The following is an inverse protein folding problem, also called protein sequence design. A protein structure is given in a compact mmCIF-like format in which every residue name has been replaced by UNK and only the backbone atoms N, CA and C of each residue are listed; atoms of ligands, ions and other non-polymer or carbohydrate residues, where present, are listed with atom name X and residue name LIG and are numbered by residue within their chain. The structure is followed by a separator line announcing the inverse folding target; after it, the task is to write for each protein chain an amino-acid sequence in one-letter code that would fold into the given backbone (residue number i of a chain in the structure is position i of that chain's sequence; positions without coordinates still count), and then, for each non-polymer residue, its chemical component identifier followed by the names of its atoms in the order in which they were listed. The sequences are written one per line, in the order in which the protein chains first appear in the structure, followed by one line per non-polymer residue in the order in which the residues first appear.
data_IF_851225629559
#
_entry.id   IF_851225629559
#
_cell.length_a   1.000
_cell.length_b   1.000
_cell.length_c   1.000
_cell.angle_alpha   90.00
_cell.angle_beta   90.00
_cell.angle_gamma   90.00
#
_symmetry.space_group_name_H-M   'P 1'
#
loop_
_entity.id
_entity.type
_entity.pdbx_description
1 polymer ?
#
# COMPACT_ATOMS: atom_id res chain seq x y z
N UNK A 1 15.91 -16.29 5.93
CA UNK A 1 15.42 -14.91 5.28
C UNK A 1 15.19 -13.84 6.71
N UNK A 2 15.86 -12.61 6.38
CA UNK A 2 15.67 -11.74 6.91
C UNK A 2 15.06 -10.61 6.92
N UNK A 3 13.65 -10.72 7.35
CA UNK A 3 12.88 -9.23 7.27
C UNK A 3 12.69 -8.23 7.95
N UNK A 4 13.56 -8.42 9.37
CA UNK A 4 13.67 -7.31 10.15
C UNK A 4 14.45 -6.43 9.57
N UNK A 5 14.81 -6.23 8.57
CA UNK A 5 15.28 -5.06 7.79
C UNK A 5 14.44 -4.04 6.68
N UNK A 6 13.50 -5.11 6.69
CA UNK A 6 12.68 -4.09 5.34
C UNK A 6 11.41 -3.69 6.28
N UNK A 7 11.17 -2.26 5.81
CA UNK A 7 9.93 -1.58 6.04
C UNK A 7 9.37 -1.20 5.60
N UNK A 8 7.69 -1.10 6.02
CA UNK A 8 6.66 -1.41 5.20
C UNK A 8 6.31 0.08 5.78
N UNK A 9 5.89 0.92 4.79
CA UNK A 9 4.93 2.28 5.41
C UNK A 9 3.74 1.46 4.63
N UNK A 10 2.56 1.89 5.80
CA UNK A 10 1.01 1.48 5.95
C UNK A 10 0.59 2.95 5.94
N UNK A 11 -0.42 3.68 4.97
CA UNK A 11 -1.31 4.82 4.96
C UNK A 11 -2.89 4.20 4.69
N UNK A 12 -3.15 4.83 5.83
CA UNK A 12 -4.65 4.91 6.28
C UNK A 12 -5.82 5.62 7.08
N UNK A 13 -6.66 6.12 6.40
CA UNK A 13 -7.26 7.25 7.81
C UNK A 13 -8.32 6.31 8.70
N UNK A 14 -7.90 5.44 8.77
CA UNK A 14 -8.77 4.86 9.46
C UNK A 14 -7.50 3.97 10.97
N UNK A 15 -8.06 3.93 11.93
CA UNK A 15 -7.00 4.26 13.04
C UNK A 15 -7.04 2.59 13.28
N UNK A 16 -8.30 2.25 13.57
CA UNK A 16 -8.26 0.79 13.40
C UNK A 16 -7.59 -0.13 13.16
N UNK A 17 -8.09 0.26 11.59
CA UNK A 17 -7.24 -0.88 10.21
C UNK A 17 -5.90 -0.69 10.29
N UNK A 18 -5.47 0.54 10.52
CA UNK A 18 -4.24 0.61 10.51
C UNK A 18 -3.10 -0.24 11.77
N UNK A 19 -3.82 0.21 12.90
CA UNK A 19 -3.39 -1.12 14.11
C UNK A 19 -3.73 -2.13 13.94
N UNK A 20 -4.45 -2.70 13.25
CA UNK A 20 -4.66 -4.12 12.58
C UNK A 20 -3.59 -4.63 11.62
N UNK A 21 -3.43 -3.89 10.98
CA UNK A 21 -2.52 -4.09 10.00
C UNK A 21 -1.26 -4.22 10.46
N UNK A 22 -0.64 -2.69 11.16
CA UNK A 22 0.46 -3.28 12.02
C UNK A 22 0.87 -4.43 13.04
N UNK A 23 -0.02 -4.81 13.33
CA UNK A 23 0.40 -6.20 14.33
C UNK A 23 0.48 -7.02 13.37
N UNK A 24 -0.64 -7.26 12.08
CA UNK A 24 0.04 -8.10 11.15
C UNK A 24 0.72 -8.57 11.07
N UNK A 25 1.20 -7.23 10.12
CA UNK A 25 2.86 -7.15 9.66
C UNK A 25 3.59 -6.91 10.04
N UNK A 26 4.10 -7.13 11.66
CA UNK A 26 5.03 -6.99 12.67
C UNK A 26 4.77 -8.36 12.84
N UNK A 27 3.71 -8.70 13.26
CA UNK A 27 3.99 -10.72 13.30
C UNK A 27 4.53 -11.46 11.81
N UNK A 28 4.52 -11.13 10.49
CA UNK A 28 5.69 -11.40 9.58
C UNK A 28 6.99 -11.14 9.48
N UNK A 29 7.75 -10.65 10.96
CA UNK A 29 8.76 -9.94 11.07
C UNK A 29 9.39 -8.54 10.45
N UNK A 30 8.67 -7.91 9.70
CA UNK A 30 8.55 -6.73 8.89
C UNK A 30 8.53 -5.82 9.92
N UNK A 31 9.44 -4.07 9.92
CA UNK A 31 9.23 -2.93 10.24
C UNK A 31 7.95 -2.16 9.82
N UNK A 32 7.22 -1.67 10.69
CA UNK A 32 5.74 -0.82 10.24
C UNK A 32 6.17 0.46 10.32
N UNK A 33 6.00 1.27 9.61
CA UNK A 33 6.18 2.59 9.44
C UNK A 33 4.47 3.25 9.27
N UNK A 34 3.79 4.04 9.57
CA UNK A 34 2.05 4.29 9.78
C UNK A 34 1.79 5.93 9.25
N UNK A 35 0.74 6.44 8.72
CA UNK A 35 0.51 7.30 8.42
C UNK A 35 -0.84 7.43 8.27
N UNK A 36 -1.35 8.69 8.52
CA UNK A 36 -3.30 8.91 8.67
C UNK A 36 -3.74 9.35 7.55
N UNK A 37 -2.69 10.22 6.48
CA UNK A 37 -3.41 11.17 6.21
C UNK A 37 -2.33 11.12 5.09
N UNK A 38 -2.69 11.47 3.37
CA UNK A 38 -2.14 11.17 2.32
C UNK A 38 -0.97 12.66 2.72
N UNK A 39 -1.39 13.47 3.18
CA UNK A 39 -0.29 14.83 3.53
C UNK A 39 1.12 14.60 4.28
N UNK A 40 0.75 13.00 5.56
CA UNK A 40 1.27 12.76 6.57
C UNK A 40 2.53 12.04 5.67
N UNK A 41 1.73 11.49 4.74
CA UNK A 41 2.53 10.50 3.95
C UNK A 41 3.49 10.82 3.11
N UNK A 42 3.35 11.68 2.41
CA UNK A 42 4.12 12.83 1.65
C UNK A 42 5.34 13.18 2.02
N UNK A 43 5.12 13.27 3.38
CA UNK A 43 6.07 14.28 3.87
C UNK A 43 7.15 13.11 4.68
N UNK A 44 6.42 12.15 4.56
CA UNK A 44 7.40 10.86 5.08
C UNK A 44 8.37 10.60 3.72
N UNK A 45 7.67 10.28 2.69
CA UNK A 45 8.80 9.34 1.64
C UNK A 45 9.48 10.81 1.46
N UNK A 46 9.88 12.19 1.66
CA UNK A 46 10.65 12.27 1.37
C UNK A 46 11.58 12.52 2.03
N UNK A 47 11.57 11.71 3.74
CA UNK A 47 13.02 11.21 4.25
C UNK A 47 13.10 9.69 4.71
N UNK A 48 12.03 8.91 4.07
CA UNK A 48 11.98 7.51 4.14
C UNK A 48 12.01 6.70 3.09
N UNK A 49 13.05 6.21 2.91
CA UNK A 49 12.48 5.10 1.93
C UNK A 49 11.90 3.85 2.09
N UNK A 50 10.81 3.26 1.84
CA UNK A 50 10.05 2.09 2.27
C UNK A 50 10.55 0.98 1.26
N UNK A 51 10.60 0.02 1.76
CA UNK A 51 10.59 -1.52 1.06
C UNK A 51 9.81 -2.05 0.39
N UNK A 52 8.14 -1.32 1.30
CA UNK A 52 7.27 -1.73 0.55
C UNK A 52 6.11 -0.66 1.25
N UNK A 53 4.73 -0.33 0.27
CA UNK A 53 4.12 0.89 0.54
C UNK A 53 2.54 0.09 0.01
N UNK A 54 2.39 -0.05 1.13
CA UNK A 54 0.52 0.39 1.50
C UNK A 54 -0.35 0.92 1.34
N UNK A 55 -1.39 1.45 0.34
CA UNK A 55 -1.98 2.80 0.70
C UNK A 55 -3.55 2.51 0.49
N UNK A 56 -4.55 3.27 1.84
CA UNK A 56 -5.63 3.24 0.97
C UNK A 56 -6.18 4.14 -0.10
N UNK A 57 -7.01 3.53 -0.87
CA UNK A 57 -7.38 4.43 -2.65
C UNK A 57 -7.54 5.86 -1.49
N UNK A 58 -8.83 5.81 -0.69
CA UNK A 58 -9.47 7.00 -0.86
C UNK A 58 -9.45 7.51 0.72
N UNK A 59 -9.12 8.54 1.10
CA UNK A 59 -8.75 9.26 2.34
C UNK A 59 -8.97 10.98 1.74
N UNK A 60 -7.74 11.88 2.41
CA UNK A 60 -8.47 13.23 1.71
C UNK A 60 -9.00 13.68 0.59
N UNK A 61 -8.51 12.70 -0.25
CA UNK A 61 -9.23 12.36 -1.78
C UNK A 61 -10.09 11.55 -2.08
N UNK A 62 -10.61 11.34 -2.66
CA UNK A 62 -11.52 9.86 -3.77
C UNK A 62 -10.00 8.62 -4.40
N UNK A 63 -8.88 9.28 -4.46
CA UNK A 63 -7.88 8.89 -5.49
C UNK A 63 -6.64 9.27 -4.62
N UNK A 64 -6.49 9.35 -3.72
CA UNK A 64 -5.17 9.23 -2.76
C UNK A 64 -4.58 8.31 -2.53
N UNK A 65 -5.11 7.10 -2.70
CA UNK A 65 -4.07 5.92 -2.93
C UNK A 65 -3.21 5.93 -4.34
N UNK A 66 -3.80 6.63 -5.03
CA UNK A 66 -3.37 6.53 -7.02
C UNK A 66 -1.93 7.95 -6.61
N UNK A 67 -2.05 8.52 -6.46
CA UNK A 67 -1.44 9.93 -5.92
C UNK A 67 -0.63 9.39 -5.31
N UNK A 68 -0.27 8.58 -4.41
CA UNK A 68 0.40 8.50 -3.56
C UNK A 68 1.74 7.22 -4.13
N UNK A 69 1.17 6.49 -4.75
CA UNK A 69 1.39 5.86 -5.74
C UNK A 69 2.00 6.39 -6.48
N UNK A 70 1.60 7.02 -7.34
CA UNK A 70 2.64 7.78 -8.42
C UNK A 70 3.52 9.08 -7.77
N UNK A 71 3.51 9.34 -6.59
CA UNK A 71 4.56 10.35 -6.03
C UNK A 71 5.92 9.35 -5.89
N UNK A 72 5.26 8.07 -4.78
CA UNK A 72 6.46 7.29 -4.59
C UNK A 72 7.10 6.56 -5.59
N UNK A 73 6.12 6.48 -6.71
CA UNK A 73 7.22 5.72 -8.03
C UNK A 73 8.28 6.20 -8.18
N UNK A 74 7.78 7.47 -8.64
CA UNK A 74 8.18 8.38 -9.53
C UNK A 74 9.56 8.95 -8.68
N UNK A 75 9.82 8.99 -7.23
CA UNK A 75 10.59 9.02 -6.70
C UNK A 75 11.66 7.55 -5.98
N UNK A 76 11.19 6.30 -5.91
CA UNK A 76 11.81 5.03 -5.95
C UNK A 76 10.75 4.28 -6.87
N UNK A 77 11.34 4.13 -7.96
CA UNK A 77 10.81 3.06 -8.96
C UNK A 77 11.02 1.64 -8.54
N UNK A 78 11.70 1.25 -7.87
CA UNK A 78 11.70 0.02 -7.75
C UNK A 78 10.92 -0.40 -6.69
N UNK A 79 10.41 0.11 -5.61
CA UNK A 79 9.48 -0.04 -3.93
C UNK A 79 8.06 -0.57 -4.95
N UNK A 80 7.96 -1.39 -4.64
CA UNK A 80 6.21 -2.34 -4.73
C UNK A 80 5.74 -1.45 -3.95
N UNK A 81 4.49 -1.46 -4.51
CA UNK A 81 3.03 -0.55 -3.81
C UNK A 81 1.63 -1.60 -3.99
N UNK A 82 1.22 -1.65 -2.60
CA UNK A 82 0.04 -2.10 -2.69
C UNK A 82 -1.37 -0.94 -2.32
N UNK A 83 -2.54 -1.28 -3.31
CA UNK A 83 -3.10 -0.26 -2.88
C UNK A 83 -4.47 -1.21 -2.34
N UNK A 84 -5.02 -0.91 -1.11
CA UNK A 84 -6.25 -1.29 -0.55
C UNK A 84 -7.58 -0.65 -0.79
N UNK A 85 -8.46 -1.32 -0.43
CA UNK A 85 -9.94 -0.49 -1.05
C UNK A 85 -10.73 -1.59 0.14
N UNK A 86 -11.74 -0.65 0.57
CA UNK A 86 -12.79 -1.66 1.30
C UNK A 86 -13.51 -2.77 0.96
N UNK A 87 -13.98 -2.48 -0.31
CA UNK A 87 -14.99 -3.32 -0.76
C UNK A 87 -14.16 -3.50 -2.89
N UNK A 88 -13.69 -4.16 -3.12
CA UNK A 88 -13.23 -4.04 -4.86
C UNK A 88 -14.68 -3.80 -5.60
N UNK A 89 -15.73 -5.16 -5.17
CA UNK A 89 -16.75 -5.24 -5.82
C UNK A 89 -17.98 -4.42 -5.90
N UNK A 90 -17.67 -4.07 -4.86
CA UNK A 90 -19.04 -2.64 -4.73
C UNK A 90 -18.57 -1.48 -5.16
N UNK A 91 -17.31 -1.14 -5.53
CA UNK A 91 -17.09 -0.16 -5.86
C UNK A 91 -16.95 0.39 -7.39
N UNK A 92 -17.06 -0.99 -7.79
CA UNK A 92 -17.75 -0.81 -9.48
C UNK A 92 -16.30 -0.62 -10.20
N UNK A 93 -15.18 -0.58 -9.58
CA UNK A 93 -14.02 -0.31 -9.96
C UNK A 93 -13.22 -1.42 -10.75
N UNK A 94 -12.81 -1.51 -11.24
CA UNK A 94 -12.12 -2.75 -11.80
C UNK A 94 -11.16 -1.90 -11.80
N UNK A 95 -9.99 -2.47 -10.95
CA UNK A 95 -8.93 -1.82 -10.85
C UNK A 95 -7.99 -2.53 -11.70
N UNK A 96 -7.33 -1.48 -12.70
CA UNK A 96 -6.52 -2.05 -13.49
C UNK A 96 -7.22 -2.94 -14.94
N UNK A 97 -8.99 -2.07 -14.96
CA UNK A 97 -9.55 -3.04 -16.03
C UNK A 97 -10.05 -1.43 -16.85
N UNK A 98 -10.08 -0.46 -16.49
CA UNK A 98 -9.61 0.63 -17.08
C UNK A 98 -8.58 0.81 -18.43
N UNK A 99 -8.44 2.05 -19.30
CA UNK A 99 -8.00 1.42 -20.41
C UNK A 99 -6.41 1.44 -20.08
N UNK A 100 -5.72 1.24 -21.25
CA UNK A 100 -4.09 1.05 -21.13
C UNK A 100 -3.20 2.11 -20.45
N UNK A 101 -4.42 3.45 -20.55
CA UNK A 101 -3.72 4.71 -20.65
C UNK A 101 -4.02 4.67 -19.28
N UNK A 102 -5.20 4.58 -18.57
CA UNK A 102 -5.18 4.49 -16.97
C UNK A 102 -4.46 3.55 -16.21
N UNK A 103 -4.15 2.46 -16.43
CA UNK A 103 -3.11 1.34 -16.31
C UNK A 103 -1.28 2.40 -15.56
N UNK A 104 -1.37 3.08 -17.11
CA UNK A 104 -0.07 3.70 -17.13
C UNK A 104 0.14 4.42 -16.08
N UNK A 105 -1.32 5.09 -15.62
CA UNK A 105 -0.87 6.13 -14.92
C UNK A 105 -1.18 5.47 -13.32
N UNK A 106 -1.88 4.51 -13.17
CA UNK A 106 -1.91 3.91 -11.45
C UNK A 106 -0.77 3.33 -11.66
N UNK A 107 0.19 3.48 -10.78
CA UNK A 107 1.39 2.83 -10.29
C UNK A 107 1.70 1.66 -9.17
N UNK A 108 0.38 0.96 -9.06
CA UNK A 108 0.28 -0.02 -8.16
C UNK A 108 0.87 -1.33 -8.62
N UNK A 109 1.01 -2.05 -7.91
CA UNK A 109 1.90 -3.38 -8.44
C UNK A 109 0.51 -4.34 -7.84
N UNK A 110 -0.44 -4.22 -6.69
CA UNK A 110 -0.83 -5.14 -6.76
C UNK A 110 -2.89 -3.91 -5.92
N UNK A 111 -3.74 -4.58 -6.23
CA UNK A 111 -4.42 -4.28 -5.70
C UNK A 111 -5.38 -5.18 -4.48
N UNK A 112 -5.49 -4.56 -3.55
CA UNK A 112 -6.17 -6.21 -2.13
C UNK A 112 -6.93 -5.37 -1.49
N UNK A 113 -8.40 -5.76 -1.54
CA UNK A 113 -9.13 -5.71 -0.66
C UNK A 113 -8.60 -5.64 1.05
N UNK A 114 -9.35 -4.75 1.99
CA UNK A 114 -8.86 -4.92 3.02
C UNK A 114 -9.60 -6.17 3.92
N UNK A 115 -10.40 -6.90 3.48
CA UNK A 115 -10.88 -8.32 4.42
C UNK A 115 -9.62 -9.21 4.00
N UNK A 116 -8.78 -9.16 3.34
CA UNK A 116 -8.17 -10.39 2.77
C UNK A 116 -7.31 -10.97 4.02
N UNK A 117 -7.20 -12.34 3.82
CA UNK A 117 -6.48 -13.07 4.95
C UNK A 117 -5.57 -12.73 5.22
N UNK A 118 -5.04 -12.77 6.06
CA UNK A 118 -3.28 -12.93 6.98
C UNK A 118 -2.72 -13.86 6.12
N UNK A 119 -2.30 -14.49 5.81
CA UNK A 119 -2.18 -16.27 5.24
C UNK A 119 -1.67 -15.65 3.73
N UNK A 120 -2.87 -15.15 2.97
CA UNK A 120 -2.73 -14.76 1.93
C UNK A 120 -2.13 -13.04 1.35
N UNK A 121 -2.31 -12.69 2.36
CA UNK A 121 -1.24 -11.20 2.48
C UNK A 121 -0.24 -11.24 2.61
N UNK A 122 0.25 -12.36 3.45
CA UNK A 122 1.96 -12.82 3.36
C UNK A 122 2.44 -13.14 2.06
N UNK A 123 1.58 -13.96 1.62
CA UNK A 123 2.09 -14.39 0.24
C UNK A 123 2.62 -13.65 -0.58
N UNK A 124 1.31 -12.66 -0.44
CA UNK A 124 1.18 -11.33 -1.63
C UNK A 124 2.43 -10.43 -1.44
N UNK A 125 3.33 -10.12 0.15
CA UNK A 125 4.04 -9.70 0.27
C UNK A 125 5.17 -10.25 -0.24
N UNK A 126 5.72 -11.27 0.36
CA UNK A 126 6.82 -12.47 0.00
C UNK A 126 7.06 -12.37 -1.70
N UNK A 127 6.17 -12.32 -2.39
CA UNK A 127 6.11 -12.19 -3.39
C UNK A 127 6.64 -10.72 -4.45
N UNK A 128 5.65 -9.64 -3.96
CA UNK A 128 6.25 -8.51 -4.01
C UNK A 128 7.74 -7.92 -3.65
N UNK A 129 8.02 -8.40 -2.68
CA UNK A 129 9.62 -8.42 -2.22
C UNK A 129 10.78 -9.27 -2.67
N UNK A 130 10.40 -10.32 -3.41
CA UNK A 130 11.21 -11.46 -3.69
C UNK A 130 12.12 -12.05 -2.56
N UNK A 131 10.65 -12.23 -1.26
CA UNK A 131 11.78 -13.17 -0.64
C UNK A 131 11.59 -14.59 -0.73
#
# INVERSE_FOLDING_TARGET
MNTSNKNVLIVDDDEDYLLQMKIVIQSFGFNVITAESQREAEELLQQVKPDLAIFDLMMENEDSGFILSYKLKKRYPDVPVIIATAVASETGISFGVGSEEERRWIKADLYMEKGIRPDQFHREIVKLLKL
#
